data_IF_132338799652
#
_entry.id   IF_132338799652
#
_cell.length_a   1.000
_cell.length_b   1.000
_cell.length_c   1.000
_cell.angle_alpha   90.00
_cell.angle_beta   90.00
_cell.angle_gamma   90.00
#
_symmetry.space_group_name_H-M   'P 1'
#
loop_
_entity.id
_entity.type
_entity.pdbx_description
1 polymer ?
#
# COMPACT_ATOMS: atom_id res chain seq x y z
N UNK A 1 -17.61 -46.78 4.49
CA UNK A 1 -18.64 -46.50 6.03
C UNK A 1 -17.69 -45.20 6.54
N UNK A 2 -16.80 -45.10 6.90
CA UNK A 2 -16.12 -43.89 7.43
C UNK A 2 -16.31 -42.99 6.41
N UNK A 3 -16.26 -42.79 5.39
CA UNK A 3 -16.76 -41.64 4.85
C UNK A 3 -17.74 -40.44 4.69
N UNK A 4 -18.95 -41.88 4.61
CA UNK A 4 -20.18 -41.05 4.82
C UNK A 4 -20.59 -40.47 6.22
N UNK A 5 -19.88 -41.08 7.32
CA UNK A 5 -19.93 -40.17 8.32
C UNK A 5 -19.16 -38.91 8.52
N UNK A 6 -18.29 -39.06 8.37
CA UNK A 6 -17.69 -37.68 8.06
C UNK A 6 -18.04 -36.51 7.35
N UNK A 7 -18.41 -36.62 6.54
CA UNK A 7 -19.38 -35.93 5.34
C UNK A 7 -20.58 -35.78 6.12
N UNK A 8 -21.73 -36.60 7.06
CA UNK A 8 -22.42 -35.57 7.49
C UNK A 8 -22.05 -34.89 8.77
N UNK A 9 -21.02 -35.63 9.28
CA UNK A 9 -20.30 -34.34 10.70
C UNK A 9 -20.16 -32.93 10.17
N UNK A 10 -19.67 -32.95 8.96
CA UNK A 10 -19.35 -31.50 8.34
C UNK A 10 -20.55 -30.95 8.23
N UNK A 11 -21.58 -31.66 7.69
CA UNK A 11 -22.75 -30.86 7.25
C UNK A 11 -23.08 -30.38 8.22
N UNK A 12 -23.49 -30.70 9.23
CA UNK A 12 -24.10 -30.78 10.81
C UNK A 12 -23.52 -29.36 11.28
N UNK A 13 -21.80 -29.02 11.16
CA UNK A 13 -21.30 -28.16 11.91
C UNK A 13 -21.81 -26.75 11.12
N UNK A 14 -21.68 -27.04 8.99
CA UNK A 14 -22.29 -25.88 8.68
C UNK A 14 -23.66 -25.44 9.11
N UNK A 15 -24.47 -26.45 9.25
CA UNK A 15 -25.69 -26.07 9.83
C UNK A 15 -25.52 -24.93 11.09
N UNK A 16 -24.78 -25.45 11.96
CA UNK A 16 -24.82 -25.27 13.31
C UNK A 16 -24.19 -23.72 13.25
N UNK A 17 -22.92 -23.50 12.51
CA UNK A 17 -22.32 -22.20 12.10
C UNK A 17 -23.41 -21.31 11.03
N UNK A 18 -24.41 -21.74 10.67
CA UNK A 18 -25.09 -20.94 9.81
C UNK A 18 -26.05 -20.90 10.43
N UNK A 19 -26.89 -21.35 11.34
CA UNK A 19 -27.99 -20.70 12.35
C UNK A 19 -26.82 -19.63 13.54
N UNK A 20 -26.23 -19.40 13.55
CA UNK A 20 -25.39 -18.89 14.98
C UNK A 20 -25.13 -17.72 13.75
N UNK A 21 -24.54 -17.37 13.14
CA UNK A 21 -24.47 -16.25 11.96
C UNK A 21 -25.80 -15.74 11.72
N UNK A 22 -26.96 -16.37 11.43
CA UNK A 22 -28.18 -15.89 10.99
C UNK A 22 -28.93 -15.20 12.26
N UNK A 23 -28.89 -15.51 13.91
CA UNK A 23 -28.74 -15.12 14.83
C UNK A 23 -28.28 -13.61 15.08
N UNK A 24 -26.87 -13.76 14.96
CA UNK A 24 -26.23 -12.50 14.93
C UNK A 24 -26.22 -11.48 14.09
N UNK A 25 -26.69 -11.37 12.61
CA UNK A 25 -27.15 -10.81 11.44
C UNK A 25 -28.37 -10.36 12.13
N UNK A 26 -29.94 -11.05 12.47
CA UNK A 26 -30.74 -11.04 12.43
C UNK A 26 -31.00 -9.63 13.66
N UNK A 27 -30.03 -9.55 15.13
CA UNK A 27 -29.85 -8.78 16.45
C UNK A 27 -28.90 -7.80 15.77
N UNK A 28 -28.25 -7.83 14.97
CA UNK A 28 -27.65 -6.79 14.64
C UNK A 28 -28.52 -5.89 14.17
N UNK A 29 -29.18 -6.24 12.99
CA UNK A 29 -30.70 -5.70 11.94
C UNK A 29 -31.16 -4.91 13.56
N UNK A 30 -31.60 -5.76 14.15
CA UNK A 30 -32.66 -5.17 14.82
C UNK A 30 -32.51 -3.87 15.72
N UNK A 31 -31.38 -3.92 16.21
CA UNK A 31 -30.63 -2.87 17.01
C UNK A 31 -30.37 -1.62 16.19
N UNK A 32 -29.96 -1.81 14.64
CA UNK A 32 -29.69 -0.72 13.61
C UNK A 32 -30.88 0.07 13.03
N UNK A 33 -31.58 -0.68 13.36
CA UNK A 33 -33.42 -0.03 12.48
C UNK A 33 -34.03 0.57 14.12
N UNK A 34 -33.08 0.43 15.34
CA UNK A 34 -33.91 1.06 16.69
C UNK A 34 -34.52 1.13 17.16
N UNK A 35 -35.08 -0.41 17.07
CA UNK A 35 -36.52 -1.27 17.61
C UNK A 35 -36.49 -1.12 19.18
N UNK A 36 -35.39 -1.41 19.74
CA UNK A 36 -34.50 -1.68 20.80
C UNK A 36 -34.87 -0.76 21.78
N UNK A 37 -36.45 0.14 21.69
CA UNK A 37 -36.21 1.13 22.86
C UNK A 37 -36.35 0.48 24.55
N UNK A 38 -35.35 1.98 25.34
CA UNK A 38 -34.51 1.42 26.17
C UNK A 38 -36.12 0.55 27.18
N UNK A 39 -37.19 1.39 27.46
CA UNK A 39 -38.41 0.80 28.01
C UNK A 39 -38.67 -0.20 27.42
N UNK A 40 -38.74 -1.15 26.45
CA UNK A 40 -39.27 -2.20 26.11
C UNK A 40 -38.13 -3.68 26.44
N UNK A 41 -37.00 -3.05 26.69
CA UNK A 41 -35.56 -3.91 27.45
C UNK A 41 -35.81 -3.92 29.20
N UNK A 42 -36.51 -2.97 29.50
CA UNK A 42 -36.52 -2.96 31.11
C UNK A 42 -38.17 -3.70 30.95
N UNK A 43 -38.78 -3.73 30.27
CA UNK A 43 -40.67 -4.69 30.09
C UNK A 43 -39.90 -5.83 30.09
N UNK A 44 -38.99 -6.36 29.33
CA UNK A 44 -38.68 -7.41 28.92
C UNK A 44 -37.86 -8.53 30.25
N UNK A 45 -37.31 -7.66 31.16
CA UNK A 45 -36.54 -7.84 32.10
C UNK A 45 -37.09 -8.07 33.28
N UNK A 46 -38.28 -7.23 33.49
CA UNK A 46 -39.49 -7.16 34.41
C UNK A 46 -40.25 -8.52 34.32
N UNK A 47 -40.60 -8.67 33.27
CA UNK A 47 -41.26 -10.23 32.92
C UNK A 47 -40.42 -11.11 33.25
N UNK A 48 -38.95 -11.64 32.57
CA UNK A 48 -38.36 -12.14 33.18
C UNK A 48 -38.19 -12.52 34.49
N UNK A 49 -37.86 -11.28 35.39
CA UNK A 49 -37.94 -11.41 36.64
C UNK A 49 -39.49 -11.77 37.72
N UNK A 50 -40.01 -11.51 36.93
CA UNK A 50 -41.87 -11.49 37.35
C UNK A 50 -42.27 -10.15 38.05
N UNK A 51 -41.65 -8.89 38.19
CA UNK A 51 -41.89 -7.62 38.39
C UNK A 51 -42.93 -6.89 37.76
N UNK A 52 -44.23 -6.88 38.29
CA UNK A 52 -45.58 -6.00 37.73
C UNK A 52 -45.21 -4.36 37.43
N UNK A 53 -44.77 -3.75 36.87
CA UNK A 53 -44.87 -2.62 36.91
C UNK A 53 -46.12 -1.98 36.98
N UNK A 54 -46.20 -1.71 37.96
CA UNK A 54 -47.47 -0.65 38.42
C UNK A 54 -47.42 0.92 37.69
N UNK A 55 -48.32 1.37 36.63
CA UNK A 55 -48.07 2.10 35.85
C UNK A 55 -48.70 3.99 36.89
N UNK A 56 -49.55 3.32 37.70
CA UNK A 56 -50.66 4.09 38.93
C UNK A 56 -49.17 4.59 40.24
N UNK A 57 -48.23 3.57 41.05
CA UNK A 57 -47.37 3.95 41.65
C UNK A 57 -45.99 4.32 40.76
N UNK A 58 -45.59 4.86 39.58
CA UNK A 58 -44.98 5.52 38.99
C UNK A 58 -45.27 6.98 38.88
N UNK A 59 -46.83 7.47 38.45
CA UNK A 59 -47.39 8.36 38.40
C UNK A 59 -47.64 9.35 40.00
N UNK A 60 -47.51 8.62 41.28
CA UNK A 60 -47.95 9.03 42.21
C UNK A 60 -46.10 9.25 42.87
N UNK A 61 -45.40 8.52 42.42
CA UNK A 61 -43.65 9.19 43.10
C UNK A 61 -43.24 10.23 42.12
N UNK A 62 -43.90 10.53 40.55
CA UNK A 62 -43.51 11.40 40.02
C UNK A 62 -44.46 13.04 40.66
N UNK A 63 -45.51 12.91 40.91
CA UNK A 63 -46.32 13.59 41.90
C UNK A 63 -45.74 14.15 43.37
N UNK A 64 -44.98 13.32 43.81
CA UNK A 64 -44.56 13.64 45.43
C UNK A 64 -43.12 13.88 44.86
N UNK A 65 -42.31 13.61 43.87
CA UNK A 65 -41.17 14.20 43.79
C UNK A 65 -41.61 15.81 43.12
N UNK A 66 -42.29 16.01 42.64
CA UNK A 66 -42.69 17.33 42.17
C UNK A 66 -43.06 18.43 43.42
N UNK A 67 -43.52 18.02 44.43
CA UNK A 67 -44.42 18.73 45.73
C UNK A 67 -42.84 18.92 47.12
N UNK A 68 -41.93 18.73 46.73
CA UNK A 68 -40.79 17.95 47.28
C UNK A 68 -39.40 18.69 46.92
N UNK A 69 -39.84 20.17 45.69
CA UNK A 69 -39.02 20.57 45.10
C UNK A 69 -38.86 21.90 45.92
N UNK A 70 -37.57 21.72 46.62
CA UNK A 70 -37.14 22.64 47.41
C UNK A 70 -36.68 24.05 46.78
N UNK A 71 -37.13 25.67 47.48
CA UNK A 71 -36.71 26.67 46.26
C UNK A 71 -35.03 26.65 46.14
N UNK A 72 -34.49 26.31 45.11
CA UNK A 72 -32.66 26.13 45.28
C UNK A 72 -32.70 28.02 45.23
N UNK A 73 -31.68 27.86 46.53
CA UNK A 73 -31.38 29.69 46.31
C UNK A 73 -30.24 29.94 45.42
N UNK A 74 -30.78 31.64 45.11
CA UNK A 74 -29.59 31.77 43.99
C UNK A 74 -28.11 32.06 44.14
N UNK A 75 -27.58 31.56 45.46
CA UNK A 75 -26.08 31.61 46.16
C UNK A 75 -26.18 30.09 45.33
N UNK A 76 -26.79 29.00 45.47
CA UNK A 76 -26.55 27.27 45.20
C UNK A 76 -26.55 27.31 43.54
N UNK A 77 -27.30 28.40 42.42
CA UNK A 77 -27.50 28.46 41.12
C UNK A 77 -26.10 28.84 40.56
N UNK A 78 -25.67 29.84 41.50
CA UNK A 78 -24.29 30.82 41.25
C UNK A 78 -23.12 29.99 41.21
N UNK A 79 -23.26 29.02 42.79
CA UNK A 79 -21.84 28.41 42.55
C UNK A 79 -22.05 27.24 41.79
N UNK A 80 -22.91 26.46 41.44
CA UNK A 80 -23.37 25.28 40.58
C UNK A 80 -22.83 25.97 38.92
N UNK A 81 -23.15 27.48 38.38
CA UNK A 81 -22.96 27.84 37.17
C UNK A 81 -21.17 27.92 37.03
N UNK A 82 -20.67 28.36 38.70
CA UNK A 82 -18.96 28.71 38.72
C UNK A 82 -18.29 27.20 38.46
N UNK A 83 -18.82 26.25 39.23
CA UNK A 83 -18.27 24.98 38.96
C UNK A 83 -18.00 24.35 37.45
N UNK A 84 -19.60 24.52 37.21
CA UNK A 84 -19.90 24.21 35.39
C UNK A 84 -18.78 25.12 34.65
N UNK A 85 -18.44 26.29 34.95
CA UNK A 85 -18.08 26.95 34.02
C UNK A 85 -16.13 26.69 34.49
N UNK A 86 -15.74 26.16 35.16
CA UNK A 86 -14.47 26.23 35.31
C UNK A 86 -14.33 24.26 34.81
N UNK A 87 -15.08 23.39 35.06
CA UNK A 87 -15.22 22.45 34.67
C UNK A 87 -14.50 22.41 32.87
N UNK A 88 -15.78 23.26 32.72
CA UNK A 88 -15.78 23.54 30.76
C UNK A 88 -14.05 24.04 31.10
N UNK A 89 -13.41 24.92 31.33
CA UNK A 89 -12.56 25.45 31.51
C UNK A 89 -10.92 24.27 31.25
N UNK A 90 -11.47 23.23 32.16
CA UNK A 90 -10.27 22.48 32.41
C UNK A 90 -10.72 21.32 30.82
N UNK A 91 -11.89 20.69 30.61
CA UNK A 91 -12.11 20.06 28.88
C UNK A 91 -11.69 20.85 28.30
N UNK A 92 -11.70 22.12 28.09
CA UNK A 92 -10.79 23.02 26.78
C UNK A 92 -9.56 22.70 26.87
N UNK A 93 -9.16 23.40 28.01
CA UNK A 93 -7.60 22.78 28.10
C UNK A 93 -7.07 21.85 27.76
N UNK A 94 -7.16 20.58 28.60
CA UNK A 94 -7.52 19.42 27.87
C UNK A 94 -7.26 18.76 26.52
N UNK A 95 -8.59 19.29 25.91
CA UNK A 95 -8.55 19.16 24.41
C UNK A 95 -8.25 19.72 23.61
N UNK A 96 -7.63 20.95 24.04
CA UNK A 96 -6.21 21.83 23.50
C UNK A 96 -4.98 21.04 23.48
N UNK A 97 -4.48 20.61 24.19
CA UNK A 97 -3.40 20.21 25.17
C UNK A 97 -3.29 18.57 24.17
N UNK A 98 -4.27 17.72 23.70
CA UNK A 98 -4.34 16.87 23.34
C UNK A 98 -4.57 16.99 21.95
N UNK A 99 -4.92 17.98 21.57
CA UNK A 99 -4.21 18.19 19.76
C UNK A 99 -3.63 18.42 19.71
N UNK A 100 -2.91 19.56 20.18
CA UNK A 100 -1.25 19.84 20.03
C UNK A 100 -0.03 18.81 19.99
N UNK A 101 -0.60 17.66 20.98
CA UNK A 101 0.17 16.56 21.67
C UNK A 101 -0.02 15.56 20.24
N UNK A 102 -1.51 15.34 19.55
CA UNK A 102 -1.74 14.51 18.44
C UNK A 102 -1.09 15.55 17.07
N UNK A 103 -0.62 16.46 17.29
CA UNK A 103 -0.38 17.33 15.93
C UNK A 103 1.35 17.10 16.24
N UNK A 104 1.84 16.76 16.92
CA UNK A 104 3.60 16.75 16.96
C UNK A 104 4.05 15.60 16.77
N UNK A 105 3.15 14.61 17.40
CA UNK A 105 2.93 13.05 16.81
C UNK A 105 2.79 12.78 15.28
N UNK A 106 1.92 13.97 14.81
CA UNK A 106 1.67 13.86 13.71
C UNK A 106 2.90 14.46 12.57
N UNK A 107 3.44 15.68 12.92
CA UNK A 107 4.75 15.88 11.85
C UNK A 107 6.05 14.69 12.49
N UNK A 108 5.85 14.31 13.94
CA UNK A 108 6.82 13.23 13.82
C UNK A 108 7.04 12.65 12.93
N UNK A 109 5.75 11.61 12.70
CA UNK A 109 5.44 10.81 11.95
C UNK A 109 6.04 10.88 10.32
N UNK A 110 5.52 12.01 9.90
CA UNK A 110 5.84 12.82 8.76
C UNK A 110 7.32 12.78 8.27
N UNK A 111 8.05 12.84 9.53
CA UNK A 111 9.40 13.41 9.32
C UNK A 111 9.72 12.02 9.36
N UNK A 112 9.86 11.37 9.88
CA UNK A 112 10.51 10.13 9.90
C UNK A 112 10.30 9.25 8.74
N UNK A 113 8.70 9.03 8.14
CA UNK A 113 8.27 8.81 6.90
C UNK A 113 9.41 9.03 5.94
N UNK A 114 9.47 10.84 5.95
CA UNK A 114 10.14 11.81 4.60
C UNK A 114 11.35 11.14 4.62
N UNK A 115 12.40 10.83 5.84
CA UNK A 115 13.45 10.28 6.15
C UNK A 115 13.42 8.63 5.54
N UNK A 116 12.91 8.15 6.07
CA UNK A 116 12.39 6.67 5.56
C UNK A 116 12.74 6.76 3.82
N UNK A 117 11.69 6.93 3.25
CA UNK A 117 11.67 7.55 1.86
C UNK A 117 12.28 7.76 1.26
N UNK A 118 13.08 8.90 1.35
CA UNK A 118 14.41 9.43 1.35
C UNK A 118 15.61 8.37 1.34
N UNK A 119 15.93 7.61 2.57
CA UNK A 119 16.89 6.64 2.47
C UNK A 119 16.29 5.19 1.62
N UNK A 120 15.67 4.81 1.50
CA UNK A 120 15.24 3.77 0.57
C UNK A 120 15.41 4.06 -0.67
N UNK A 121 14.83 5.37 -1.20
CA UNK A 121 15.20 6.19 -2.89
C UNK A 121 16.65 6.13 -3.18
N UNK A 122 17.82 6.76 -1.96
CA UNK A 122 19.09 6.43 -1.74
C UNK A 122 19.51 5.14 -2.51
N UNK A 123 19.10 4.39 -1.40
CA UNK A 123 19.21 3.41 -1.45
C UNK A 123 18.84 2.24 -3.08
N UNK A 124 18.14 2.36 -3.49
CA UNK A 124 17.62 2.20 -4.76
C UNK A 124 18.49 2.76 -5.48
N UNK A 125 18.75 3.82 -5.80
CA UNK A 125 19.98 4.30 -6.92
C UNK A 125 21.07 4.13 -6.82
N UNK A 126 21.55 3.69 -5.61
CA UNK A 126 23.09 2.85 -5.14
C UNK A 126 22.81 1.82 -5.85
N UNK A 127 22.04 1.08 -5.58
CA UNK A 127 22.08 -0.33 -5.80
C UNK A 127 21.57 -0.43 -7.45
N UNK A 128 20.98 0.34 -7.96
CA UNK A 128 21.29 0.65 -9.23
C UNK A 128 22.26 1.12 -10.47
N UNK A 129 23.23 1.64 -9.13
CA UNK A 129 24.22 2.47 -10.13
C UNK A 129 25.55 0.96 -9.78
N UNK A 130 25.48 0.25 -8.62
CA UNK A 130 26.50 -0.92 -8.44
C UNK A 130 25.98 -1.88 -9.07
N UNK A 131 24.45 -2.25 -9.79
CA UNK A 131 24.20 -2.92 -10.52
C UNK A 131 24.94 -2.95 -11.95
N UNK A 132 24.59 -1.58 -12.35
CA UNK A 132 25.09 -1.12 -13.50
C UNK A 132 26.38 -0.91 -14.21
N UNK A 133 27.52 -0.10 -12.60
CA UNK A 133 28.83 -0.58 -12.68
C UNK A 133 29.40 -2.30 -13.01
N UNK A 134 28.45 -3.26 -12.55
CA UNK A 134 29.07 -4.48 -12.43
C UNK A 134 28.61 -5.11 -13.84
N UNK A 135 27.66 -4.46 -14.27
CA UNK A 135 27.25 -5.31 -15.67
C UNK A 135 28.49 -4.50 -16.68
N UNK A 136 28.75 -3.32 -16.41
CA UNK A 136 29.47 -2.09 -17.24
C UNK A 136 31.39 -3.22 -17.40
N UNK A 137 31.80 -2.94 -16.23
CA UNK A 137 32.68 -3.94 -16.09
C UNK A 137 33.24 -5.53 -16.40
N UNK A 138 31.64 -5.99 -16.09
CA UNK A 138 31.89 -7.53 -16.85
C UNK A 138 31.64 -7.56 -18.29
N UNK A 139 30.79 -6.00 -19.09
CA UNK A 139 31.19 -6.02 -20.25
C UNK A 139 32.25 -5.99 -20.81
N UNK A 140 33.44 -5.13 -20.19
CA UNK A 140 34.93 -4.83 -20.60
C UNK A 140 35.47 -5.73 -20.19
N UNK A 141 35.26 -7.30 -19.04
CA UNK A 141 35.65 -8.02 -19.12
C UNK A 141 35.64 -9.55 -20.16
N UNK A 142 34.59 -9.46 -20.49
CA UNK A 142 34.25 -10.23 -21.68
C UNK A 142 34.78 -9.65 -23.13
N UNK A 143 34.64 -8.72 -23.06
CA UNK A 143 35.34 -7.37 -24.39
C UNK A 143 36.90 -7.92 -24.31
N UNK A 144 37.99 -8.21 -23.05
CA UNK A 144 39.16 -8.17 -23.11
C UNK A 144 39.30 -9.91 -23.26
N UNK A 145 38.43 -10.95 -22.95
CA UNK A 145 38.59 -11.92 -23.22
C UNK A 145 38.11 -12.26 -24.72
N UNK A 146 37.43 -11.78 -25.60
CA UNK A 146 37.13 -11.91 -27.12
C UNK A 146 38.52 -10.91 -27.63
N UNK A 147 38.93 -10.04 -27.12
CA UNK A 147 40.15 -9.77 -28.16
C UNK A 147 41.18 -10.12 -27.66
N UNK A 148 41.52 -11.06 -26.46
CA UNK A 148 42.45 -12.28 -26.61
C UNK A 148 42.24 -13.54 -26.90
N UNK A 149 41.20 -14.24 -27.70
CA UNK A 149 40.41 -15.03 -27.86
C UNK A 149 40.96 -15.11 -29.51
N UNK A 150 41.08 -16.00 -29.91
CA UNK A 150 41.09 -16.62 -31.75
C UNK A 150 40.14 -15.14 -32.61
N UNK A 151 40.57 -14.60 -33.37
CA UNK A 151 39.46 -14.03 -34.22
C UNK A 151 38.07 -14.86 -34.78
N UNK A 152 38.78 -16.13 -35.44
CA UNK A 152 37.52 -17.05 -35.58
C UNK A 152 36.33 -17.49 -34.75
N UNK A 153 36.54 -17.62 -33.44
CA UNK A 153 36.11 -17.82 -32.21
C UNK A 153 35.01 -16.77 -31.92
N UNK A 154 35.84 -15.41 -31.78
CA UNK A 154 35.42 -14.24 -31.44
C UNK A 154 34.19 -14.37 -31.90
N UNK A 155 34.28 -14.08 -33.07
CA UNK A 155 33.51 -13.97 -34.66
C UNK A 155 31.84 -15.19 -34.37
N UNK A 156 32.32 -16.21 -33.98
CA UNK A 156 31.43 -17.32 -33.70
C UNK A 156 30.35 -17.17 -32.57
N UNK A 157 31.14 -16.79 -31.50
CA UNK A 157 30.47 -15.99 -30.32
C UNK A 157 29.70 -14.69 -30.17
N UNK A 158 30.16 -14.02 -30.69
CA UNK A 158 29.09 -12.72 -31.48
C UNK A 158 28.07 -13.06 -32.36
N UNK A 159 28.16 -14.03 -32.98
CA UNK A 159 26.95 -14.70 -34.11
C UNK A 159 25.68 -14.90 -33.25
N UNK A 160 26.55 -16.28 -32.32
CA UNK A 160 25.70 -16.80 -31.35
C UNK A 160 24.61 -15.83 -30.32
N UNK A 161 25.35 -14.74 -30.25
CA UNK A 161 24.55 -13.63 -29.44
C UNK A 161 23.84 -12.84 -30.03
N UNK A 162 24.45 -12.82 -31.13
CA UNK A 162 22.86 -12.40 -31.88
C UNK A 162 21.87 -12.85 -32.51
N UNK A 163 22.16 -14.43 -32.95
CA UNK A 163 21.23 -15.26 -32.92
C UNK A 163 20.22 -15.51 -31.36
N UNK A 164 20.61 -15.45 -30.38
CA UNK A 164 19.98 -15.69 -28.98
C UNK A 164 19.21 -14.34 -28.83
N UNK A 165 19.38 -13.24 -29.38
CA UNK A 165 18.40 -12.27 -29.47
C UNK A 165 19.27 -11.12 -28.63
N UNK A 166 20.74 -11.01 -28.04
CA UNK A 166 21.03 -10.15 -27.20
C UNK A 166 21.92 -8.94 -28.29
N UNK A 167 21.22 -8.38 -29.24
CA UNK A 167 21.80 -7.77 -29.86
C UNK A 167 22.53 -6.40 -29.46
N UNK A 168 21.76 -6.13 -28.40
CA UNK A 168 22.13 -4.54 -28.09
C UNK A 168 23.65 -4.87 -27.61
N UNK A 169 23.37 -6.19 -26.53
CA UNK A 169 25.27 -6.33 -26.06
C UNK A 169 26.33 -6.73 -27.07
N UNK A 170 25.56 -7.24 -28.14
CA UNK A 170 26.73 -7.74 -29.23
C UNK A 170 27.63 -6.20 -29.72
N UNK A 171 26.36 -5.08 -29.82
CA UNK A 171 26.95 -4.05 -30.12
C UNK A 171 27.58 -3.31 -29.34
N UNK A 172 27.33 -3.15 -28.35
CA UNK A 172 27.89 -2.40 -27.10
C UNK A 172 29.35 -2.80 -27.05
N UNK A 173 29.71 -4.50 -27.02
CA UNK A 173 30.84 -5.15 -26.60
C UNK A 173 31.95 -4.85 -27.94
N UNK A 174 31.23 -4.73 -29.25
CA UNK A 174 31.93 -4.15 -30.49
C UNK A 174 32.68 -3.27 -30.41
N UNK A 175 31.24 -1.87 -29.77
CA UNK A 175 32.13 -0.55 -29.82
C UNK A 175 32.75 -0.46 -28.30
N UNK A 176 33.19 -1.84 -27.80
CA UNK A 176 33.85 -1.19 -26.63
C UNK A 176 35.22 -1.84 -26.79
N UNK A 177 35.55 -2.81 -27.54
CA UNK A 177 36.62 -3.05 -28.40
C UNK A 177 37.54 -1.81 -29.28
N UNK A 178 39.11 -2.11 -28.84
CA UNK A 178 39.76 -1.36 -29.43
C UNK A 178 40.06 -1.58 -30.29
N UNK A 179 40.15 -0.29 -31.36
CA UNK A 179 40.05 -0.62 -33.10
C UNK A 179 40.71 -1.93 -34.02
N UNK A 180 41.91 -2.15 -33.15
CA UNK A 180 43.08 -3.07 -33.84
C UNK A 180 41.95 -4.84 -33.38
N UNK A 181 41.45 -4.94 -32.49
CA UNK A 181 41.08 -5.89 -32.49
C UNK A 181 39.44 -6.53 -33.22
N UNK A 182 38.71 -5.16 -32.88
CA UNK A 182 37.72 -5.02 -33.83
C UNK A 182 37.97 -5.06 -35.24
N UNK A 183 38.87 -4.79 -35.87
CA UNK A 183 39.40 -4.95 -37.55
C UNK A 183 40.09 -6.34 -37.89
N UNK A 184 40.28 -7.27 -37.16
CA UNK A 184 40.41 -8.51 -36.53
C UNK A 184 39.26 -9.22 -36.73
N UNK A 185 38.61 -9.26 -35.90
CA UNK A 185 37.17 -10.08 -35.89
C UNK A 185 36.23 -9.47 -37.28
N UNK A 186 36.43 -8.56 -37.18
CA UNK A 186 35.24 -8.08 -38.71
C UNK A 186 36.10 -9.02 -39.77
N UNK A 187 37.11 -8.38 -40.19
CA UNK A 187 37.62 -9.51 -41.16
C UNK A 187 37.47 -10.89 -41.39
N UNK A 188 36.90 -11.85 -40.23
CA UNK A 188 36.46 -13.01 -40.09
C UNK A 188 35.07 -12.75 -40.79
N UNK A 189 34.38 -12.03 -40.87
CA UNK A 189 32.84 -11.74 -41.48
C UNK A 189 32.89 -12.15 -43.00
N UNK A 190 32.86 -13.51 -43.51
CA UNK A 190 33.10 -13.65 -45.04
C UNK A 190 32.21 -14.37 -45.40
N UNK A 191 30.98 -14.54 -44.89
CA UNK A 191 30.13 -15.27 -45.96
C UNK A 191 29.03 -14.40 -46.12
N UNK A 192 28.35 -14.56 -47.08
CA UNK A 192 27.44 -13.41 -47.61
C UNK A 192 26.20 -13.29 -46.35
N UNK A 193 25.85 -14.37 -45.66
CA UNK A 193 24.98 -14.21 -44.40
C UNK A 193 25.64 -13.74 -43.32
N UNK A 194 26.62 -13.62 -42.95
CA UNK A 194 27.66 -12.96 -42.17
C UNK A 194 27.78 -11.45 -42.65
N UNK A 195 28.08 -11.10 -43.44
CA UNK A 195 28.58 -9.85 -44.29
C UNK A 195 26.62 -8.98 -43.79
N UNK A 196 25.39 -9.65 -43.94
CA UNK A 196 24.03 -8.70 -43.57
C UNK A 196 24.07 -8.47 -42.25
N UNK A 197 24.59 -9.36 -41.50
CA UNK A 197 24.24 -9.79 -39.89
C UNK A 197 25.96 -8.50 -39.42
N UNK A 198 26.66 -8.50 -39.74
CA UNK A 198 27.64 -7.45 -39.94
C UNK A 198 27.12 -6.05 -39.97
N UNK A 199 26.71 -5.69 -41.29
CA UNK A 199 25.82 -4.59 -41.90
C UNK A 199 24.95 -3.85 -40.76
N UNK A 200 23.74 -5.05 -39.90
CA UNK A 200 23.20 -4.51 -39.26
C UNK A 200 23.88 -4.26 -37.89
N UNK A 201 24.35 -5.09 -37.73
CA UNK A 201 25.66 -4.46 -36.25
C UNK A 201 26.33 -3.23 -36.57
N UNK A 202 26.48 -2.83 -37.97
CA UNK A 202 26.92 -1.23 -37.79
C UNK A 202 26.10 -0.17 -38.22
N UNK A 203 24.68 -1.01 -38.64
CA UNK A 203 23.83 0.70 -38.72
C UNK A 203 23.54 0.54 -37.37
N UNK A 204 22.99 -0.05 -36.71
CA UNK A 204 22.91 0.07 -35.50
C UNK A 204 23.94 0.92 -34.24
N UNK A 205 25.08 0.29 -34.36
CA UNK A 205 26.08 1.17 -34.15
C UNK A 205 26.14 2.65 -34.49
N UNK A 206 25.97 3.07 -35.89
CA UNK A 206 25.59 4.33 -36.14
C UNK A 206 24.51 5.15 -35.70
N UNK A 207 23.24 4.52 -35.60
CA UNK A 207 22.17 5.08 -35.28
C UNK A 207 22.33 5.16 -33.71
N UNK A 208 23.30 5.59 -33.41
CA UNK A 208 23.92 5.70 -31.60
C UNK A 208 23.76 4.41 -30.53
N UNK A 209 23.77 3.27 -31.31
CA UNK A 209 23.64 2.17 -30.74
C UNK A 209 22.34 1.63 -29.18
N UNK A 210 22.59 1.10 -28.31
CA UNK A 210 21.97 1.17 -27.54
C UNK A 210 21.31 2.12 -26.36
N UNK A 211 22.54 3.44 -26.57
CA UNK A 211 22.09 4.85 -26.25
C UNK A 211 20.73 4.95 -26.28
N UNK A 212 20.49 5.49 -27.36
CA UNK A 212 18.88 5.75 -27.86
C UNK A 212 18.20 5.13 -27.35
N UNK A 213 17.80 3.96 -27.43
CA UNK A 213 16.77 2.60 -26.85
C UNK A 213 16.76 2.86 -25.50
N UNK A 214 18.05 3.41 -24.72
CA UNK A 214 18.11 3.16 -23.28
C UNK A 214 17.52 4.56 -23.01
N UNK A 215 17.50 5.69 -23.96
CA UNK A 215 17.38 7.07 -23.64
C UNK A 215 15.31 6.66 -23.54
N UNK A 216 15.26 6.29 -25.20
CA UNK A 216 13.32 6.29 -24.99
C UNK A 216 12.62 5.52 -24.08
N UNK A 217 13.60 4.44 -23.79
CA UNK A 217 12.88 3.42 -22.82
C UNK A 217 12.57 3.93 -21.56
N UNK A 218 13.89 4.85 -21.01
CA UNK A 218 13.36 5.87 -19.34
C UNK A 218 12.43 7.27 -19.93
N UNK A 219 12.35 7.61 -21.09
CA UNK A 219 11.55 8.67 -21.23
C UNK A 219 10.00 8.08 -21.28
N UNK A 220 9.79 6.64 -21.52
CA UNK A 220 8.39 6.34 -21.34
C UNK A 220 8.04 5.43 -19.77
N UNK A 221 9.15 5.42 -19.31
CA UNK A 221 8.99 4.95 -18.13
C UNK A 221 8.75 6.52 -17.16
N UNK A 222 9.23 7.33 -17.26
CA UNK A 222 8.94 8.52 -16.52
C UNK A 222 7.55 9.36 -16.93
N UNK A 223 6.74 9.27 -18.22
CA UNK A 223 5.76 9.22 -18.69
C UNK A 223 4.64 8.16 -18.19
N UNK A 224 5.00 7.21 -17.83
CA UNK A 224 4.46 6.08 -17.27
C UNK A 224 4.25 6.63 -15.42
N UNK A 225 5.33 6.65 -14.90
CA UNK A 225 5.02 7.17 -13.54
C UNK A 225 4.31 8.34 -12.99
N UNK A 226 4.73 10.05 -14.15
CA UNK A 226 4.02 10.78 -14.17
C UNK A 226 2.51 10.39 -14.09
N UNK A 227 1.72 9.71 -14.98
CA UNK A 227 0.56 9.39 -14.95
C UNK A 227 0.25 9.02 -13.52
N UNK A 228 1.02 7.63 -13.35
CA UNK A 228 0.43 6.99 -11.93
C UNK A 228 0.41 7.28 -10.75
N UNK A 229 1.27 8.72 -10.71
CA UNK A 229 1.19 9.77 -9.36
C UNK A 229 -0.03 10.74 -9.59
N UNK A 230 -0.51 10.83 -10.80
CA UNK A 230 -2.02 11.96 -11.30
C UNK A 230 -3.34 11.37 -10.74
N UNK A 231 -3.47 10.32 -9.98
CA UNK A 231 -4.65 9.37 -9.81
C UNK A 231 -4.93 9.42 -8.33
N UNK A 232 -6.06 10.42 -8.23
CA UNK A 232 -5.99 11.00 -6.92
C UNK A 232 -7.09 9.81 -5.83
N UNK A 233 -5.95 9.73 -4.85
CA UNK A 233 -6.58 9.18 -3.50
C UNK A 233 -7.88 9.58 -3.16
N UNK A 234 -9.01 9.17 -3.93
CA UNK A 234 -10.30 9.04 -3.19
C UNK A 234 -10.58 8.93 -2.04
N UNK A 235 -10.06 10.21 -0.94
CA UNK A 235 -10.65 9.80 0.00
C UNK A 235 -11.59 9.65 0.26
N UNK A 236 -12.54 8.92 0.95
CA UNK A 236 -14.32 8.90 0.97
C UNK A 236 -14.39 10.40 2.17
N UNK A 237 -14.92 11.47 1.95
CA UNK A 237 -15.28 12.24 2.41
C UNK A 237 -17.13 11.79 3.19
N UNK A 238 -16.32 11.69 4.69
CA UNK A 238 -17.29 11.34 4.91
C UNK A 238 -18.22 12.32 5.66
N UNK A 239 -19.65 12.14 5.97
CA UNK A 239 -20.81 12.82 5.95
C UNK A 239 -20.57 13.98 7.17
N UNK A 240 -20.33 15.30 7.53
CA UNK A 240 -19.93 16.23 8.25
C UNK A 240 -21.61 16.67 8.65
N UNK A 241 -21.62 16.21 10.46
CA UNK A 241 -22.72 16.02 10.67
C UNK A 241 -22.34 17.53 11.78
#
# INVERSE_FOLDING_TARGET
>A
MSRIVGLAGTLFAYLCVGTVLAQTVLLGLAVSQGTINRNKFVDMLAVAYDIEIDEDALAAEQDEAARDREEISLDQVLRARAERSRDIELREGFLQKSKTELSLLEDDLMSKRQFFDRHVNTLKEELEARKQQAIDEAMLEVANILQTAKPKLAKSQLLLMWTDGEEDRVVNLITAMPERARKKIVAEFRTEDDEKTLAQILARIAEGGTIVNLIEENEDKLKLQDRNSEEPTTAPTGPRA
#
